data_IF_324935395568
#
_entry.id   IF_324935395568
#
_cell.length_a   1.000
_cell.length_b   1.000
_cell.length_c   1.000
_cell.angle_alpha   90.00
_cell.angle_beta   90.00
_cell.angle_gamma   90.00
#
_symmetry.space_group_name_H-M   'P 1'
#
loop_
_entity.id
_entity.type
_entity.pdbx_description
1 polymer ?
#
# COMPACT_ATOMS: atom_id res chain seq x y z
N UNK A 1 7.03 15.80 -11.50
CA UNK A 1 6.59 15.33 -11.56
C UNK A 1 6.32 14.94 -10.83
N UNK A 2 5.87 14.79 -9.93
CA UNK A 2 5.64 14.47 -9.32
C UNK A 2 4.78 13.84 -8.93
N UNK A 3 4.53 13.67 -8.68
CA UNK A 3 4.41 12.43 -8.51
C UNK A 3 4.47 11.26 -7.57
N UNK A 4 4.72 12.43 -6.71
CA UNK A 4 4.96 11.32 -4.95
C UNK A 4 3.22 11.44 -4.62
N UNK A 5 2.69 12.00 -5.13
CA UNK A 5 0.98 11.96 -4.69
C UNK A 5 0.61 10.57 -5.47
N UNK A 6 0.61 10.64 -6.69
CA UNK A 6 0.37 9.75 -7.68
C UNK A 6 0.93 8.21 -7.05
N UNK A 7 2.01 7.94 -6.90
CA UNK A 7 2.10 6.89 -6.48
C UNK A 7 1.61 6.33 -5.08
N UNK A 8 1.53 7.39 -3.91
CA UNK A 8 0.76 7.05 -2.93
C UNK A 8 -0.90 6.60 -3.43
N UNK A 9 -1.14 7.51 -4.14
CA UNK A 9 -2.91 6.92 -4.36
C UNK A 9 -2.48 5.33 -5.43
N UNK A 10 -1.51 5.42 -6.09
CA UNK A 10 -1.58 3.90 -6.48
C UNK A 10 -1.63 2.76 -5.73
N UNK A 11 -0.72 2.97 -4.38
CA UNK A 11 -0.05 2.16 -3.75
C UNK A 11 -1.33 1.64 -2.94
N UNK A 12 -2.34 2.69 -2.49
CA UNK A 12 -2.91 2.25 -1.71
C UNK A 12 -3.90 1.60 -2.26
N UNK A 13 -4.60 1.98 -3.48
CA UNK A 13 -5.18 1.70 -4.39
C UNK A 13 -5.05 -0.14 -4.61
N UNK A 14 -4.10 -0.05 -4.84
CA UNK A 14 -3.61 -1.38 -5.33
C UNK A 14 -3.28 -2.38 -4.17
N UNK A 15 -3.24 -2.00 -2.50
CA UNK A 15 -3.38 -2.86 -1.35
C UNK A 15 -4.96 -2.59 -0.88
N UNK A 16 -5.71 -2.09 -1.01
CA UNK A 16 -6.94 -1.92 -1.03
C UNK A 16 -8.01 -3.11 -1.57
N UNK A 17 -7.53 -3.17 -3.36
CA UNK A 17 -8.21 -3.92 -4.12
C UNK A 17 -7.32 -5.10 -3.61
N UNK A 18 -6.72 -5.49 -3.43
CA UNK A 18 -5.95 -6.76 -2.78
C UNK A 18 -6.49 -7.33 -1.50
N UNK A 19 -6.62 -6.62 -0.12
CA UNK A 19 -7.49 -6.73 0.80
C UNK A 19 -9.06 -7.04 0.51
N UNK A 20 -9.73 -6.36 -0.71
CA UNK A 20 -11.16 -6.63 -0.81
C UNK A 20 -10.95 -8.10 -1.58
N UNK A 21 -10.17 -8.36 -2.03
CA UNK A 21 -10.28 -9.80 -2.84
C UNK A 21 -9.89 -10.90 -1.99
N UNK A 22 -9.50 -10.65 -0.50
CA UNK A 22 -9.31 -11.30 0.40
C UNK A 22 -8.17 -12.24 0.38
N UNK A 23 -7.33 -11.53 -0.66
CA UNK A 23 -5.80 -11.83 -0.75
C UNK A 23 -4.84 -11.41 0.80
N UNK A 24 -3.87 -12.15 0.40
CA UNK A 24 -2.50 -12.32 1.84
C UNK A 24 -1.94 -10.85 1.76
N UNK A 25 -2.02 -10.01 1.89
CA UNK A 25 -1.25 -8.76 1.91
C UNK A 25 0.38 -8.84 2.94
N UNK A 26 1.37 -8.75 2.27
CA UNK A 26 2.48 -8.88 3.29
C UNK A 26 3.55 -7.42 2.66
N UNK A 27 3.87 -6.74 3.63
CA UNK A 27 4.56 -5.91 3.99
C UNK A 27 5.97 -5.89 3.09
N UNK A 28 6.43 -7.04 3.19
CA UNK A 28 8.23 -6.89 2.99
C UNK A 28 7.92 -6.82 1.34
N UNK A 29 7.46 -7.59 0.34
CA UNK A 29 7.03 -7.27 -0.88
C UNK A 29 6.66 -6.79 -1.54
N UNK A 30 5.58 -5.54 -0.47
CA UNK A 30 4.88 -4.32 -1.11
C UNK A 30 5.91 -3.16 -0.60
N UNK A 31 6.89 -3.32 0.21
CA UNK A 31 7.56 -1.91 0.01
C UNK A 31 9.11 -1.99 -0.80
N UNK A 32 9.52 -3.46 -1.12
CA UNK A 32 10.66 -3.67 -1.86
C UNK A 32 10.04 -3.17 -3.22
N UNK A 33 8.60 -3.55 -3.85
CA UNK A 33 8.05 -2.92 -4.68
C UNK A 33 7.70 -1.64 -5.19
N UNK A 34 7.22 -0.62 -4.29
CA UNK A 34 7.08 0.66 -4.52
C UNK A 34 8.60 1.22 -3.66
N UNK A 35 9.51 0.48 -2.88
CA UNK A 35 10.49 1.84 -2.83
C UNK A 35 10.21 2.38 -1.76
N UNK A 36 9.27 1.97 -0.54
CA UNK A 36 9.41 2.40 0.87
C UNK A 36 9.29 1.48 1.89
N UNK A 37 9.50 1.64 3.34
CA UNK A 37 9.58 0.76 4.23
C UNK A 37 8.81 0.35 4.54
N UNK A 38 8.57 -0.84 4.90
CA UNK A 38 7.47 -1.74 5.66
C UNK A 38 6.58 -0.91 6.47
N UNK A 39 7.36 0.40 7.39
CA UNK A 39 6.30 1.25 8.14
C UNK A 39 5.17 1.78 7.31
N UNK A 40 5.98 2.43 6.37
CA UNK A 40 5.22 3.38 5.25
C UNK A 40 3.79 2.06 4.81
N UNK A 41 4.03 0.92 4.23
CA UNK A 41 3.39 -0.21 4.30
C UNK A 41 2.17 -0.86 5.32
N UNK A 42 2.71 -0.69 6.65
CA UNK A 42 1.81 -0.93 7.63
C UNK A 42 1.09 0.02 8.05
N UNK A 43 1.29 1.66 7.65
CA UNK A 43 0.63 2.42 8.00
C UNK A 43 -0.43 2.47 6.88
N UNK A 44 -0.12 2.23 5.65
CA UNK A 44 -0.95 2.51 4.55
C UNK A 44 -2.08 1.35 4.65
N UNK A 45 -1.94 -0.09 5.14
CA UNK A 45 -2.49 -0.80 5.28
C UNK A 45 -3.51 -0.29 7.00
N UNK A 46 -3.30 0.22 7.67
CA UNK A 46 -3.75 0.64 8.78
C UNK A 46 -4.95 1.81 8.46
N UNK A 47 -4.73 2.68 7.49
CA UNK A 47 -5.52 3.65 7.02
C UNK A 47 -6.60 3.09 6.40
N UNK A 48 -6.42 2.29 5.55
CA UNK A 48 -7.61 1.77 4.69
C UNK A 48 -8.17 0.92 5.50
N UNK A 49 -7.94 -0.24 6.62
CA UNK A 49 -9.24 -0.81 7.18
C UNK A 49 -9.58 0.37 8.34
N UNK A 50 -9.40 1.04 9.01
CA UNK A 50 -10.00 2.61 9.40
C UNK A 50 -11.01 2.95 8.90
N UNK A 51 -11.15 2.87 7.48
CA UNK A 51 -11.51 3.44 6.45
C UNK A 51 -12.75 2.84 6.55
#
# INVERSE_FOLDING_TARGET
MQEHSEDKAERILSIYTQLKQGKVVKKTPLSICYGVSERTIQRDITDIQCF
#
